data_IF_752789242261
#
_entry.id   IF_752789242261
#
_cell.length_a   1.000
_cell.length_b   1.000
_cell.length_c   1.000
_cell.angle_alpha   90.00
_cell.angle_beta   90.00
_cell.angle_gamma   90.00
#
_symmetry.space_group_name_H-M   'P 1'
#
loop_
_entity.id
_entity.type
_entity.pdbx_description
1 polymer ?
#
# COMPACT_ATOMS: atom_id res chain seq x y z
N UNK A 1 -5.77 -32.11 8.53
CA UNK A 1 -5.78 -32.05 8.33
C UNK A 1 -5.47 -30.40 8.86
N UNK A 2 -5.71 -30.29 8.74
CA UNK A 2 -5.71 -29.03 8.94
C UNK A 2 -4.96 -28.48 8.92
N UNK A 3 -4.41 -28.23 8.87
CA UNK A 3 -3.64 -27.57 9.05
C UNK A 3 -3.32 -27.28 8.23
N UNK A 4 -3.29 -26.49 7.16
CA UNK A 4 -3.81 -24.86 6.92
C UNK A 4 -4.00 -24.23 7.46
N UNK A 5 -4.40 -24.36 8.90
CA UNK A 5 -4.55 -22.96 9.60
C UNK A 5 -3.86 -21.74 9.82
N UNK A 6 -2.60 -22.10 9.73
CA UNK A 6 -1.56 -20.94 9.33
C UNK A 6 -1.70 -20.28 8.02
N UNK A 7 -2.38 -21.17 6.92
CA UNK A 7 -1.59 -20.34 5.50
C UNK A 7 -2.18 -19.25 5.18
N UNK A 8 -1.04 -18.83 4.86
CA UNK A 8 -1.11 -17.25 4.31
C UNK A 8 -3.03 -17.27 2.87
N UNK A 9 -3.40 -16.50 3.78
CA UNK A 9 -4.46 -16.23 2.23
C UNK A 9 -4.22 -15.13 1.59
N UNK A 10 -3.58 -14.58 0.52
CA UNK A 10 -3.89 -13.23 -0.01
C UNK A 10 -5.52 -12.36 0.22
N UNK A 11 -6.08 -13.47 -0.52
CA UNK A 11 -7.89 -12.61 -0.43
C UNK A 11 -8.55 -12.02 0.58
N UNK A 12 -8.03 -13.25 1.50
CA UNK A 12 -8.66 -12.68 2.63
C UNK A 12 -7.59 -11.40 3.42
N UNK A 13 -6.78 -11.53 3.34
CA UNK A 13 -6.23 -10.41 4.38
C UNK A 13 -6.55 -8.70 2.75
N UNK A 14 -6.39 -9.31 1.68
CA UNK A 14 -7.13 -8.32 0.61
C UNK A 14 -8.47 -7.38 1.18
N UNK A 15 -9.36 -8.84 1.43
CA UNK A 15 -10.74 -8.20 1.96
C UNK A 15 -10.65 -7.32 3.09
N UNK A 16 -9.78 -7.90 3.90
CA UNK A 16 -9.96 -6.72 5.33
C UNK A 16 -8.95 -5.19 4.57
N UNK A 17 -8.36 -5.77 4.09
CA UNK A 17 -7.51 -4.26 3.71
C UNK A 17 -8.75 -3.14 2.85
N UNK A 18 -9.35 -3.86 2.07
CA UNK A 18 -10.62 -3.03 1.34
C UNK A 18 -11.55 -2.83 2.64
N UNK A 19 -11.94 -3.59 3.57
CA UNK A 19 -13.01 -2.83 4.29
C UNK A 19 -12.26 -1.84 5.42
N UNK A 20 -11.13 -1.95 5.88
CA UNK A 20 -10.31 -0.83 6.66
C UNK A 20 -10.65 0.59 6.01
N UNK A 21 -9.98 0.24 4.57
CA UNK A 21 -9.94 1.74 3.35
C UNK A 21 -11.74 2.38 2.88
N UNK A 22 -12.65 1.29 3.09
CA UNK A 22 -14.18 1.94 3.48
C UNK A 22 -14.45 2.38 4.83
N UNK A 23 -13.91 1.70 5.19
CA UNK A 23 -14.10 2.07 6.89
C UNK A 23 -13.43 3.53 7.26
N UNK A 24 -12.35 4.15 7.00
CA UNK A 24 -11.85 4.63 7.22
C UNK A 24 -12.03 6.30 6.62
N UNK A 25 -12.26 6.31 5.71
CA UNK A 25 -12.42 7.66 4.92
C UNK A 25 -13.05 7.71 3.92
N UNK A 26 -13.60 6.66 2.83
CA UNK A 26 -13.58 7.05 2.15
C UNK A 26 -16.07 7.14 1.85
N UNK A 27 -16.38 6.90 3.17
CA UNK A 27 -17.67 7.01 3.56
C UNK A 27 -17.76 8.81 3.51
N UNK A 28 -17.03 9.10 4.51
CA UNK A 28 -17.32 10.58 4.70
C UNK A 28 -16.78 11.66 3.54
N UNK A 29 -16.43 11.07 2.54
CA UNK A 29 -15.54 11.81 1.71
C UNK A 29 -16.91 11.76 -0.18
N UNK A 30 -17.13 11.61 0.43
CA UNK A 30 -18.40 11.58 -0.89
C UNK A 30 -18.30 12.05 -1.30
N UNK A 31 -18.03 13.36 -1.32
CA UNK A 31 -18.43 14.50 -2.37
C UNK A 31 -17.46 15.29 -3.07
N UNK A 32 -15.67 14.66 -2.71
CA UNK A 32 -14.57 15.26 -3.35
C UNK A 32 -14.14 14.24 -4.57
N UNK A 33 -13.30 14.76 -5.23
CA UNK A 33 -12.70 14.42 -6.54
C UNK A 33 -12.09 13.37 -5.62
N UNK A 34 -11.67 12.56 -4.83
CA UNK A 34 -10.74 11.86 -4.14
C UNK A 34 -10.01 10.95 -5.66
N UNK A 35 -8.36 11.06 -5.00
CA UNK A 35 -7.81 10.09 -5.89
C UNK A 35 -8.49 8.32 -5.62
N UNK A 36 -8.38 7.73 -6.66
CA UNK A 36 -9.04 6.28 -6.52
C UNK A 36 -8.02 5.38 -6.23
N UNK A 37 -8.32 4.67 -5.36
CA UNK A 37 -7.33 3.54 -4.76
C UNK A 37 -7.40 1.95 -5.35
N UNK A 38 -7.03 1.27 -6.53
CA UNK A 38 -7.20 -0.03 -6.91
C UNK A 38 -6.44 -0.71 -6.38
N UNK A 39 -6.87 -2.28 -5.61
CA UNK A 39 -6.06 -2.87 -4.72
C UNK A 39 -6.66 -4.34 -5.53
N UNK A 40 -5.43 -5.21 -6.15
CA UNK A 40 -5.72 -6.67 -6.20
C UNK A 40 -4.79 -7.52 -6.40
N UNK A 41 -4.89 -8.81 -6.66
CA UNK A 41 -3.54 -9.57 -6.64
C UNK A 41 -3.73 -10.14 -7.79
N UNK A 42 -2.07 -10.38 -8.07
CA UNK A 42 -2.13 -10.89 -9.97
C UNK A 42 -1.22 -12.30 -9.05
N UNK A 43 -2.11 -13.34 -9.58
CA UNK A 43 -1.71 -14.88 -10.00
C UNK A 43 -1.34 -15.42 -8.55
N UNK A 44 -2.28 -14.32 -7.76
CA UNK A 44 -2.18 -14.71 -6.04
C UNK A 44 -0.32 -14.46 -5.65
N UNK A 45 0.82 -14.08 -6.47
CA UNK A 45 1.78 -14.01 -5.85
C UNK A 45 2.40 -12.32 -5.52
N UNK A 46 1.72 -11.74 -6.12
CA UNK A 46 1.92 -10.58 -5.50
C UNK A 46 0.75 -9.59 -5.89
N UNK A 47 0.45 -8.29 -4.66
CA UNK A 47 -0.18 -7.46 -4.30
C UNK A 47 0.00 -6.06 -5.34
N UNK A 48 -1.35 -5.68 -6.19
CA UNK A 48 -0.40 -4.78 -6.74
C UNK A 48 -1.52 -3.48 -6.45
N UNK A 49 -0.87 -2.36 -6.15
CA UNK A 49 -2.15 -0.78 -5.69
C UNK A 49 -1.62 0.17 -6.80
N UNK A 50 -2.44 0.46 -7.39
CA UNK A 50 -2.73 1.42 -8.08
C UNK A 50 -3.48 3.13 -7.55
N UNK A 51 -3.02 3.94 -7.15
CA UNK A 51 -3.49 5.14 -6.84
C UNK A 51 -3.43 5.74 -8.54
N UNK A 52 -4.72 6.60 -8.67
CA UNK A 52 -4.59 7.36 -9.11
C UNK A 52 -4.71 9.02 -9.04
N UNK A 53 -3.26 9.41 -9.49
CA UNK A 53 -2.82 10.71 -8.47
C UNK A 53 -2.79 11.54 -10.09
N UNK A 54 -3.89 12.02 -10.78
CA UNK A 54 -3.67 13.32 -12.25
C UNK A 54 -3.25 14.26 -11.87
N UNK A 55 -3.77 14.72 -11.06
CA UNK A 55 -2.66 16.00 -10.78
C UNK A 55 -1.34 16.20 -10.19
N UNK A 56 -0.82 15.26 -9.55
CA UNK A 56 0.40 15.31 -8.80
C UNK A 56 1.61 14.73 -10.37
N UNK A 57 3.08 15.27 -9.95
CA UNK A 57 4.27 14.80 -10.81
C UNK A 57 4.93 14.30 -9.95
N UNK A 58 5.64 13.15 -10.65
CA UNK A 58 6.85 12.53 -9.77
C UNK A 58 7.62 12.75 -8.94
N UNK A 59 7.75 14.09 -8.96
CA UNK A 59 8.34 14.72 -7.56
C UNK A 59 7.58 14.89 -6.37
N UNK A 60 6.27 14.65 -6.86
CA UNK A 60 4.97 15.67 -5.60
C UNK A 60 5.04 13.87 -4.92
N UNK A 61 5.32 12.86 -4.97
CA UNK A 61 4.81 11.81 -4.27
C UNK A 61 5.71 10.55 -3.81
N UNK A 62 5.64 10.31 -2.75
CA UNK A 62 6.54 9.21 -2.24
C UNK A 62 5.92 8.68 -1.61
N UNK A 63 6.58 7.19 -1.70
CA UNK A 63 6.31 5.86 -0.68
C UNK A 63 7.10 5.09 -0.30
N UNK A 64 6.80 5.45 1.35
CA UNK A 64 7.68 4.21 1.95
C UNK A 64 6.99 2.62 2.77
N UNK A 65 7.72 1.99 3.30
CA UNK A 65 7.08 1.60 4.40
C UNK A 65 8.07 1.33 5.72
N UNK A 66 6.98 1.08 6.29
CA UNK A 66 6.85 2.17 7.73
C UNK A 66 6.05 1.04 8.65
N UNK A 67 6.62 0.16 9.31
CA UNK A 67 6.40 -0.63 10.19
C UNK A 67 5.07 -1.84 9.72
N UNK A 68 5.54 -2.69 8.81
CA UNK A 68 4.84 -3.12 7.82
C UNK A 68 3.68 -2.44 7.23
N UNK A 69 3.68 -1.32 6.94
CA UNK A 69 3.12 -0.69 6.07
C UNK A 69 3.16 0.05 4.95
N UNK A 70 2.43 0.20 4.33
CA UNK A 70 2.84 0.99 2.88
C UNK A 70 2.30 2.16 3.19
N UNK A 71 3.36 3.54 2.95
CA UNK A 71 2.78 4.69 3.56
C UNK A 71 2.61 5.54 1.99
N UNK A 72 1.66 5.95 1.16
CA UNK A 72 2.08 6.65 0.44
C UNK A 72 1.38 8.08 0.77
N UNK A 73 2.25 9.18 0.20
CA UNK A 73 2.12 10.41 0.29
C UNK A 73 2.26 11.41 -0.94
N UNK A 74 1.15 11.86 -1.15
CA UNK A 74 1.69 13.43 -2.20
C UNK A 74 0.93 14.44 -1.81
N UNK A 75 1.99 15.63 -2.16
CA UNK A 75 1.64 16.78 -2.12
C UNK A 75 2.31 17.80 -2.93
N UNK A 76 1.61 18.69 -3.30
CA UNK A 76 1.82 19.37 -4.75
C UNK A 76 2.74 20.69 -3.93
N UNK A 77 4.05 20.78 -4.61
CA UNK A 77 4.72 21.67 -4.12
C UNK A 77 4.30 22.82 -5.43
N UNK A 78 3.82 23.74 -5.40
CA UNK A 78 3.58 24.92 -6.45
C UNK A 78 4.86 25.63 -6.31
N UNK A 79 5.42 25.51 -7.26
CA UNK A 79 6.44 26.77 -7.53
C UNK A 79 6.03 28.17 -7.63
N UNK A 80 5.93 28.83 -6.57
CA UNK A 80 5.08 30.09 -7.35
C UNK A 80 6.38 30.99 -8.02
N UNK A 81 6.27 30.94 -9.30
CA UNK A 81 7.08 31.48 -10.79
C UNK A 81 6.59 32.86 -10.67
N UNK A 82 5.70 33.47 -10.48
CA UNK A 82 4.92 34.58 -10.58
C UNK A 82 5.15 35.31 -9.80
N UNK A 83 5.99 36.39 -9.57
CA UNK A 83 6.03 37.04 -8.51
C UNK A 83 5.80 37.94 -9.06
N UNK A 84 4.47 38.37 -9.72
CA UNK A 84 3.73 39.36 -9.88
C UNK A 84 2.38 39.17 -9.40
N UNK A 85 1.65 38.05 -8.59
CA UNK A 85 0.60 37.99 -8.32
C UNK A 85 0.61 37.94 -6.75
N UNK A 86 -0.28 38.37 -6.71
CA UNK A 86 -0.44 38.64 -5.11
C UNK A 86 -1.98 37.76 -4.79
N UNK A 87 -1.54 37.11 -3.96
CA UNK A 87 -3.00 36.14 -3.62
C UNK A 87 -3.05 36.67 -2.41
N UNK A 88 -4.75 36.55 -2.56
CA UNK A 88 -5.74 37.06 -1.53
C UNK A 88 -5.89 35.70 -0.82
N UNK A 89 -6.12 34.86 -1.25
CA UNK A 89 -6.42 33.61 -1.14
C UNK A 89 -6.19 32.24 -1.45
N UNK A 90 -5.30 31.43 -1.14
CA UNK A 90 -5.02 30.73 -2.30
C UNK A 90 -5.37 29.13 -1.67
N UNK A 91 -5.96 28.40 -1.82
CA UNK A 91 -6.31 27.36 -1.18
C UNK A 91 -5.85 26.37 -2.41
N UNK A 92 -4.30 25.65 -2.11
CA UNK A 92 -4.14 24.72 -3.03
C UNK A 92 -3.22 24.11 -2.55
N UNK A 93 -3.34 23.53 -1.37
CA UNK A 93 -2.65 22.54 -1.06
C UNK A 93 -3.34 21.14 -1.16
N UNK A 94 -2.96 20.59 -2.44
CA UNK A 94 -3.66 19.09 -2.60
C UNK A 94 -2.67 18.10 -1.54
N UNK A 95 -3.28 17.63 -0.99
CA UNK A 95 -2.46 16.81 -0.22
C UNK A 95 -3.07 15.22 -0.44
N UNK A 96 -2.21 13.78 -0.54
CA UNK A 96 -2.79 12.68 -0.27
C UNK A 96 -1.98 11.95 0.87
N UNK A 97 -2.39 11.36 1.69
CA UNK A 97 -1.81 10.72 3.00
C UNK A 97 -2.93 9.37 2.49
N UNK A 98 -2.14 8.13 2.65
CA UNK A 98 -2.79 6.55 2.45
C UNK A 98 -2.04 5.48 3.32
N UNK A 99 -1.82 5.13 4.54
CA UNK A 99 -1.48 3.89 5.06
C UNK A 99 -2.56 2.65 5.23
N UNK A 100 -1.37 1.57 4.57
CA UNK A 100 -2.19 0.43 4.16
C UNK A 100 -1.22 -0.59 4.81
N UNK A 101 -1.85 -1.43 5.68
CA UNK A 101 -0.95 -2.41 5.89
C UNK A 101 -0.78 -3.50 5.16
N UNK A 102 0.18 -3.90 4.69
CA UNK A 102 0.88 -4.96 4.23
C UNK A 102 0.32 -6.44 4.73
N UNK A 103 0.34 -7.31 3.76
CA UNK A 103 0.62 -8.85 4.24
C UNK A 103 1.69 -9.44 4.76
N UNK A 104 1.73 -10.38 5.94
CA UNK A 104 2.65 -10.48 6.93
C UNK A 104 3.76 -10.92 5.85
N UNK A 105 3.16 -11.78 4.61
CA UNK A 105 3.36 -12.67 3.57
C UNK A 105 4.60 -11.48 2.78
N UNK A 106 4.46 -10.20 2.90
CA UNK A 106 5.33 -9.17 1.69
C UNK A 106 6.86 -9.28 1.76
N UNK A 107 7.23 -9.30 0.60
CA UNK A 107 8.50 -9.08 0.49
C UNK A 107 8.86 -7.79 0.09
N UNK A 108 9.00 -7.13 1.76
CA UNK A 108 9.66 -5.98 1.42
C UNK A 108 10.74 -5.04 0.34
N UNK A 109 11.63 -6.13 0.33
CA UNK A 109 12.57 -5.88 -0.30
C UNK A 109 12.98 -5.69 -1.57
N UNK A 110 11.11 -6.64 -2.53
CA UNK A 110 11.06 -6.48 -3.58
C UNK A 110 9.91 -5.70 -4.01
N UNK A 111 9.47 -4.50 -3.25
CA UNK A 111 8.45 -3.57 -3.76
C UNK A 111 8.90 -2.87 -4.67
N UNK A 112 8.04 -2.44 -5.37
CA UNK A 112 8.49 -1.67 -6.82
C UNK A 112 7.44 -0.32 -7.21
N UNK A 113 7.67 0.38 -7.65
CA UNK A 113 6.81 1.86 -7.48
C UNK A 113 7.12 2.21 -9.01
N UNK A 114 6.45 2.64 -9.76
CA UNK A 114 6.60 3.24 -10.68
C UNK A 114 5.06 4.18 -10.94
N UNK A 115 5.66 5.41 -11.24
CA UNK A 115 4.75 6.46 -11.69
C UNK A 115 4.53 6.95 -13.01
N UNK A 116 3.37 6.80 -13.54
CA UNK A 116 3.54 7.42 -15.30
C UNK A 116 2.15 7.62 -15.53
N UNK A 117 1.74 8.72 -16.17
CA UNK A 117 0.63 9.47 -16.50
C UNK A 117 -0.48 9.61 -15.60
N UNK A 118 -0.03 10.16 -13.87
CA UNK A 118 -0.67 10.02 -13.40
C UNK A 118 -1.44 9.01 -12.38
N UNK A 119 -0.76 7.61 -12.77
CA UNK A 119 -1.15 6.39 -11.89
C UNK A 119 0.73 6.31 -11.31
N UNK A 120 0.03 5.82 -10.33
CA UNK A 120 0.77 5.52 -9.20
C UNK A 120 0.79 4.02 -8.99
N UNK A 121 1.61 3.14 -9.59
CA UNK A 121 1.42 1.61 -9.32
C UNK A 121 2.29 1.04 -8.77
N UNK A 122 2.20 0.64 -7.31
CA UNK A 122 2.92 -0.09 -6.40
C UNK A 122 2.98 -1.78 -6.62
N UNK A 123 3.87 -2.71 -6.95
CA UNK A 123 4.06 -3.87 -7.17
C UNK A 123 4.69 -4.97 -5.79
N UNK A 124 3.56 -5.19 -4.93
CA UNK A 124 4.09 -6.05 -3.70
C UNK A 124 4.09 -7.63 -3.90
N UNK A 125 5.57 -8.07 -3.87
CA UNK A 125 5.58 -9.67 -4.20
C UNK A 125 5.39 -10.10 -2.66
N UNK A 126 4.86 -11.28 -2.63
CA UNK A 126 4.34 -11.86 -1.53
C UNK A 126 5.74 -13.02 -1.76
N UNK A 127 6.18 -13.30 -0.65
CA UNK A 127 7.64 -13.88 -0.17
C UNK A 127 6.48 -15.29 -0.20
N UNK A 128 7.07 -16.69 -0.80
CA UNK A 128 6.84 -17.89 -0.60
C UNK A 128 6.60 -17.79 1.05
N UNK A 129 5.89 -19.16 0.92
CA UNK A 129 5.48 -19.45 2.26
C UNK A 129 6.39 -20.20 2.57
N UNK A 130 7.44 -19.79 3.88
CA UNK A 130 8.08 -20.79 4.56
C UNK A 130 8.11 -22.38 4.42
N UNK A 131 8.77 -23.19 4.24
CA UNK A 131 8.35 -24.73 4.28
C UNK A 131 8.66 -24.98 5.66
N UNK A 132 7.85 -26.11 5.74
CA UNK A 132 7.60 -26.66 7.59
C UNK A 132 9.15 -26.94 7.53
N UNK A 133 9.94 -26.32 9.24
CA UNK A 133 11.25 -26.83 9.67
C UNK A 133 10.91 -27.67 9.93
N UNK A 134 11.05 -28.90 10.02
CA UNK A 134 10.75 -30.37 11.00
C UNK A 134 11.81 -30.50 12.03
N UNK A 135 11.45 -30.68 13.02
CA UNK A 135 12.28 -30.93 14.20
C UNK A 135 12.81 -32.36 14.80
N UNK A 136 14.52 -32.11 15.21
CA UNK A 136 14.65 -33.23 15.43
C UNK A 136 14.14 -33.75 16.95
N UNK A 137 13.33 -34.45 16.89
CA UNK A 137 12.91 -35.75 18.13
C UNK A 137 14.16 -36.13 18.87
N UNK A 138 14.88 -36.28 20.06
CA UNK A 138 15.83 -36.36 20.69
C UNK A 138 15.27 -37.38 21.74
N UNK A 139 15.72 -38.90 21.69
CA UNK A 139 14.83 -39.46 22.76
C UNK A 139 15.62 -39.26 24.15
N UNK A 140 14.60 -39.03 25.02
CA UNK A 140 14.79 -38.88 25.90
C UNK A 140 15.75 -40.17 26.84
N UNK A 141 16.78 -39.27 27.87
CA UNK A 141 17.31 -40.12 28.57
C UNK A 141 16.09 -41.49 29.71
N UNK A 142 16.36 -42.59 29.29
CA UNK A 142 15.66 -43.43 30.32
C UNK A 142 16.35 -43.80 31.83
N UNK A 143 15.76 -42.59 33.11
CA UNK A 143 16.65 -43.13 33.91
C UNK A 143 16.24 -44.43 34.64
#
# INVERSE_FOLDING_TARGET
MARNLVRFDPFAELSRMERDFFEDGMLGSRRTMLPTTDIYTKDDKEMVVEVHLPDFDDGDVSVDIDEGALVIQAEKHEKEEDKDKKYVIRESSQSFYRRIMLPQQTDQSKIAATFEKGVLKIDVPFAPLPAPTKVPITAGSKA
#
